data_IF_087911137477
#
_entry.id   IF_087911137477
#
_cell.length_a   1.000
_cell.length_b   1.000
_cell.length_c   1.000
_cell.angle_alpha   90.00
_cell.angle_beta   90.00
_cell.angle_gamma   90.00
#
_symmetry.space_group_name_H-M   'P 1'
#
loop_
_entity.id
_entity.type
_entity.pdbx_description
1 polymer ?
#
# COMPACT_ATOMS: atom_id res chain seq x y z
N UNK A 1 -2.57 -25.63 -28.10
CA UNK A 1 -2.88 -24.38 -28.85
C UNK A 1 -3.69 -23.75 -28.27
N UNK A 2 -3.31 -22.20 -28.25
CA UNK A 2 -3.65 -21.02 -27.69
C UNK A 2 -5.17 -20.40 -28.40
N UNK A 3 -5.93 -20.20 -27.71
CA UNK A 3 -7.07 -20.02 -28.40
C UNK A 3 -7.48 -18.44 -28.54
N UNK A 4 -8.20 -18.22 -29.50
CA UNK A 4 -8.44 -16.56 -29.49
C UNK A 4 -8.75 -15.93 -28.48
N UNK A 5 -9.34 -16.20 -27.77
CA UNK A 5 -9.78 -15.56 -26.16
C UNK A 5 -8.89 -15.51 -25.16
N UNK A 6 -7.73 -16.43 -25.34
CA UNK A 6 -6.67 -16.82 -24.73
C UNK A 6 -5.69 -15.51 -24.98
N UNK A 7 -5.69 -15.83 -25.97
CA UNK A 7 -4.24 -14.29 -27.49
C UNK A 7 -5.01 -13.39 -26.54
N UNK A 8 -6.72 -12.91 -26.58
CA UNK A 8 -7.05 -11.46 -26.43
C UNK A 8 -6.15 -11.51 -24.63
N UNK A 9 -6.72 -12.45 -24.08
CA UNK A 9 -6.35 -12.04 -22.52
C UNK A 9 -5.01 -11.92 -21.96
N UNK A 10 -4.36 -12.93 -23.04
CA UNK A 10 -2.96 -12.28 -23.06
C UNK A 10 -2.23 -11.16 -23.40
N UNK A 11 -3.08 -9.88 -24.57
CA UNK A 11 -3.14 -8.73 -24.82
C UNK A 11 -3.33 -7.91 -23.75
N UNK A 12 -4.26 -8.37 -22.75
CA UNK A 12 -4.81 -7.25 -22.18
C UNK A 12 -3.86 -6.87 -21.27
N UNK A 13 -3.54 -8.56 -20.43
CA UNK A 13 -2.36 -8.68 -19.50
C UNK A 13 -1.22 -7.43 -20.02
N UNK A 14 -0.56 -7.73 -21.07
CA UNK A 14 0.48 -7.13 -21.45
C UNK A 14 0.10 -5.59 -21.75
N UNK A 15 -0.74 -4.90 -22.04
CA UNK A 15 -1.51 -3.58 -22.06
C UNK A 15 -1.88 -3.17 -20.66
N UNK A 16 -2.16 -3.90 -19.72
CA UNK A 16 -2.23 -3.43 -18.45
C UNK A 16 -1.10 -3.52 -17.65
N UNK A 17 0.19 -4.01 -17.67
CA UNK A 17 1.82 -3.98 -17.41
C UNK A 17 1.90 -2.69 -17.97
N UNK A 18 1.81 -2.67 -19.51
CA UNK A 18 2.65 -1.71 -19.68
C UNK A 18 1.96 -0.08 -18.81
N UNK A 19 0.34 -0.17 -18.77
CA UNK A 19 -0.08 0.91 -18.54
C UNK A 19 0.37 1.15 -16.84
N UNK A 20 0.49 0.24 -15.98
CA UNK A 20 0.82 0.14 -14.86
C UNK A 20 2.39 0.55 -14.73
N UNK A 21 2.86 0.45 -15.62
CA UNK A 21 5.00 0.47 -15.68
C UNK A 21 4.95 2.10 -15.83
N UNK A 22 4.34 2.32 -17.08
CA UNK A 22 4.02 4.09 -17.28
C UNK A 22 3.29 4.82 -16.20
N UNK A 23 2.52 4.03 -15.27
CA UNK A 23 2.10 5.23 -14.45
C UNK A 23 3.14 5.39 -13.20
N UNK A 24 3.92 4.20 -12.91
CA UNK A 24 4.51 3.88 -12.04
C UNK A 24 6.12 4.78 -12.06
N UNK A 25 6.49 4.61 -13.58
CA UNK A 25 7.55 5.63 -13.84
C UNK A 25 7.13 7.40 -14.44
N UNK A 26 5.72 7.73 -14.12
CA UNK A 26 5.40 9.42 -14.39
C UNK A 26 5.42 9.40 -13.46
N UNK A 27 5.27 8.75 -12.10
CA UNK A 27 4.98 9.05 -10.72
C UNK A 27 6.24 9.24 -10.07
N UNK A 28 7.51 8.07 -10.18
CA UNK A 28 9.09 8.55 -9.81
C UNK A 28 9.58 9.87 -10.02
N UNK A 29 9.21 9.61 -11.90
CA UNK A 29 9.75 11.17 -12.66
C UNK A 29 9.53 12.53 -11.66
N UNK A 30 7.90 12.77 -11.62
CA UNK A 30 7.20 13.50 -10.84
C UNK A 30 7.85 13.91 -9.66
N UNK A 31 8.41 12.38 -8.16
CA UNK A 31 8.34 13.07 -7.07
C UNK A 31 9.87 13.24 -7.03
N UNK A 32 10.69 13.14 -8.16
CA UNK A 32 12.17 12.80 -8.16
C UNK A 32 12.03 14.76 -8.73
N UNK A 33 10.88 15.07 -9.37
CA UNK A 33 11.13 16.49 -10.39
C UNK A 33 10.74 17.47 -8.81
N UNK A 34 9.41 16.70 -8.25
CA UNK A 34 8.96 17.71 -6.74
C UNK A 34 9.98 17.81 -5.60
N UNK A 35 10.47 16.66 -5.25
CA UNK A 35 11.95 17.36 -4.43
C UNK A 35 13.19 17.67 -4.61
N UNK A 36 13.21 18.14 -6.06
CA UNK A 36 14.64 18.61 -6.12
C UNK A 36 13.84 20.07 -6.94
N UNK A 37 13.08 20.64 -7.02
CA UNK A 37 12.13 21.95 -6.65
C UNK A 37 12.27 22.38 -5.85
N UNK A 38 11.56 21.23 -4.25
CA UNK A 38 11.40 22.04 -3.41
C UNK A 38 12.79 22.31 -2.43
N UNK A 39 13.84 21.35 -2.68
CA UNK A 39 15.18 21.40 -2.54
C UNK A 39 15.88 23.19 -2.48
N UNK A 40 15.50 23.52 -4.17
CA UNK A 40 16.08 24.47 -4.41
C UNK A 40 15.37 25.85 -4.04
N UNK A 41 13.87 25.93 -3.75
CA UNK A 41 13.00 26.97 -3.56
C UNK A 41 13.65 26.91 -1.47
N UNK A 42 14.04 28.33 -1.87
CA UNK A 42 13.95 28.58 -0.50
C UNK A 42 12.54 28.65 0.43
N UNK A 43 12.75 27.99 1.61
CA UNK A 43 11.92 27.87 2.21
C UNK A 43 11.14 28.83 2.64
N UNK A 44 9.93 29.35 2.43
CA UNK A 44 9.84 30.78 3.08
C UNK A 44 10.29 30.73 4.25
N UNK A 45 10.50 31.72 5.12
CA UNK A 45 10.79 32.35 6.05
C UNK A 45 9.56 31.54 7.09
N UNK A 46 10.15 30.45 8.32
CA UNK A 46 8.86 30.09 8.67
C UNK A 46 7.78 30.94 9.78
N UNK A 47 7.30 31.58 9.59
CA UNK A 47 6.26 32.71 10.90
C UNK A 47 5.96 31.73 12.01
N UNK A 48 5.92 31.85 13.49
CA UNK A 48 6.29 31.20 14.63
C UNK A 48 4.50 30.06 14.48
N UNK A 49 3.62 30.62 13.50
CA UNK A 49 2.67 30.11 13.59
C UNK A 49 2.07 29.10 12.11
N UNK A 50 2.99 29.24 11.23
CA UNK A 50 3.18 28.28 10.46
C UNK A 50 3.62 26.80 10.90
N UNK A 51 2.13 25.99 11.13
CA UNK A 51 2.90 24.56 11.38
C UNK A 51 2.45 24.00 10.26
N UNK A 52 3.66 22.98 10.46
CA UNK A 52 3.31 22.07 9.12
C UNK A 52 2.03 21.43 8.88
N UNK A 53 1.80 21.22 7.55
CA UNK A 53 0.22 20.52 7.85
C UNK A 53 0.55 18.72 7.58
N UNK A 54 -0.26 18.01 8.35
CA UNK A 54 0.13 16.32 8.76
C UNK A 54 -0.59 15.94 7.72
N UNK A 55 -0.49 14.96 7.05
CA UNK A 55 -1.27 13.64 6.56
C UNK A 55 -0.54 12.39 7.82
N UNK A 56 -1.70 12.02 8.32
CA UNK A 56 -1.72 10.61 9.01
C UNK A 56 -2.32 9.22 8.13
N UNK A 57 -1.36 8.68 8.42
CA UNK A 57 -1.64 7.25 8.26
C UNK A 57 -1.38 5.87 8.98
N UNK A 58 -3.01 5.08 9.25
CA UNK A 58 -3.40 4.39 10.14
C UNK A 58 -3.55 3.24 9.61
N UNK A 59 -2.13 2.36 10.36
CA UNK A 59 -2.00 0.97 10.00
C UNK A 59 -0.82 0.91 8.04
N UNK A 60 0.30 0.23 8.77
CA UNK A 60 1.29 0.26 7.25
C UNK A 60 1.60 -1.22 6.90
N UNK A 61 0.17 -2.14 6.53
CA UNK A 61 0.10 -2.91 5.86
C UNK A 61 -0.34 -2.79 4.27
N UNK A 62 -0.13 -3.26 3.02
CA UNK A 62 -0.13 -2.84 1.68
C UNK A 62 -0.72 -1.83 1.26
N UNK A 63 -1.82 -1.38 1.89
CA UNK A 63 -2.14 -0.38 1.64
C UNK A 63 -1.72 1.33 2.04
N UNK A 64 -1.78 1.03 3.46
CA UNK A 64 -1.20 2.30 4.04
C UNK A 64 0.51 2.72 3.82
N UNK A 65 1.51 1.66 4.31
CA UNK A 65 2.32 1.59 3.36
C UNK A 65 2.98 1.97 2.40
N UNK A 66 1.96 1.82 1.34
CA UNK A 66 2.29 2.64 -0.24
C UNK A 66 1.68 4.04 -0.36
N UNK A 67 1.00 4.47 0.41
CA UNK A 67 0.29 5.79 0.80
C UNK A 67 1.44 6.31 1.35
N UNK A 68 1.72 6.17 2.31
CA UNK A 68 2.94 6.52 2.52
C UNK A 68 3.96 6.75 1.74
N UNK A 69 4.78 5.60 1.21
CA UNK A 69 5.79 5.78 0.52
C UNK A 69 5.53 6.70 -0.68
N UNK A 70 4.32 6.86 -1.13
CA UNK A 70 3.82 7.90 -2.30
C UNK A 70 3.75 9.14 -1.81
N UNK A 71 3.62 9.78 -1.10
CA UNK A 71 3.01 10.71 -0.06
C UNK A 71 4.61 11.46 0.49
N UNK A 72 5.00 10.51 1.01
CA UNK A 72 6.65 11.04 1.87
C UNK A 72 7.76 11.51 0.91
N UNK A 73 7.25 10.45 -0.28
CA UNK A 73 8.07 11.26 -1.80
C UNK A 73 7.89 12.32 -2.64
N UNK A 74 6.05 13.01 -2.53
CA UNK A 74 5.94 14.04 -2.86
C UNK A 74 5.62 14.69 -2.53
N UNK A 75 5.58 14.93 -0.71
CA UNK A 75 5.29 16.03 -0.05
C UNK A 75 6.62 16.79 0.29
N UNK A 76 6.59 18.20 -0.36
CA UNK A 76 7.33 18.82 0.10
C UNK A 76 7.54 19.02 2.10
N UNK A 77 8.83 18.06 2.82
CA UNK A 77 9.03 18.50 3.88
C UNK A 77 8.91 19.58 5.00
N UNK A 78 9.35 20.63 4.29
CA UNK A 78 9.15 22.07 4.75
C UNK A 78 7.93 22.38 5.08
N UNK A 79 6.71 22.12 4.70
CA UNK A 79 5.60 22.80 4.40
C UNK A 79 4.17 21.19 4.95
N UNK A 80 4.67 19.69 4.94
CA UNK A 80 3.85 18.95 5.22
C UNK A 80 5.02 17.92 5.94
N UNK A 81 3.96 17.14 6.68
CA UNK A 81 4.86 15.62 6.99
C UNK A 81 4.03 14.90 7.66
N UNK A 82 4.44 13.62 6.82
CA UNK A 82 3.46 12.43 7.11
C UNK A 82 3.77 11.42 8.28
N UNK A 83 2.85 11.18 9.01
CA UNK A 83 2.75 10.23 10.36
C UNK A 83 2.01 8.94 9.82
N UNK A 84 3.12 8.14 10.34
CA UNK A 84 2.22 6.70 10.28
C UNK A 84 2.07 6.08 11.57
N UNK A 85 1.22 5.72 12.11
CA UNK A 85 1.00 4.99 13.26
C UNK A 85 0.65 3.30 12.50
N UNK A 86 1.65 2.61 13.42
CA UNK A 86 1.77 0.91 13.27
C UNK A 86 2.29 0.19 14.55
N UNK A 87 1.60 -0.22 14.71
CA UNK A 87 1.99 -1.26 16.06
C UNK A 87 3.18 -1.98 16.21
N UNK A 88 3.21 -2.50 15.06
CA UNK A 88 4.68 -3.67 14.92
C UNK A 88 6.07 -2.62 14.15
N UNK A 89 7.09 -2.88 14.63
CA UNK A 89 8.00 -2.68 14.02
C UNK A 89 8.60 -3.18 12.39
N UNK A 90 7.77 -4.52 12.19
CA UNK A 90 7.71 -5.46 11.39
C UNK A 90 6.94 -5.20 10.00
N UNK A 91 6.79 -5.62 8.82
CA UNK A 91 5.94 -6.20 7.91
C UNK A 91 5.72 -7.10 8.19
N UNK A 92 4.85 -8.14 8.45
CA UNK A 92 4.54 -9.72 8.32
C UNK A 92 3.97 -10.36 6.99
N UNK A 93 4.93 -10.72 6.18
CA UNK A 93 4.36 -11.43 5.04
C UNK A 93 3.83 -12.92 5.28
N UNK A 94 2.62 -12.86 5.70
CA UNK A 94 1.84 -13.81 6.10
C UNK A 94 1.85 -15.07 5.47
N UNK A 95 1.70 -14.68 4.28
CA UNK A 95 1.92 -15.98 2.93
C UNK A 95 2.83 -16.70 2.90
N UNK A 96 4.19 -16.55 3.44
CA UNK A 96 5.29 -17.21 3.91
C UNK A 96 4.71 -18.59 4.90
N UNK A 97 4.02 -17.79 6.08
CA UNK A 97 4.16 -18.57 7.63
C UNK A 97 4.12 -19.78 7.36
N UNK A 98 2.82 -20.20 6.38
CA UNK A 98 2.64 -21.67 6.38
C UNK A 98 3.77 -22.54 5.72
N UNK A 99 4.93 -21.54 5.18
CA UNK A 99 5.88 -22.46 4.04
C UNK A 99 6.63 -22.83 5.44
N UNK A 100 7.52 -21.54 6.08
CA UNK A 100 8.01 -21.90 7.01
C UNK A 100 7.79 -22.78 8.09
N UNK A 101 6.39 -23.08 8.67
CA UNK A 101 6.49 -23.69 9.55
C UNK A 101 6.97 -25.51 9.30
N UNK A 102 7.13 -25.88 7.98
CA UNK A 102 7.43 -26.94 7.36
C UNK A 102 8.90 -27.00 7.07
N UNK A 103 9.65 -26.15 6.85
CA UNK A 103 11.12 -25.58 6.36
C UNK A 103 11.65 -25.05 6.88
N UNK A 104 12.58 -25.13 8.60
CA UNK A 104 13.45 -24.43 9.31
C UNK A 104 14.11 -23.14 8.84
N UNK A 105 14.47 -22.37 8.91
CA UNK A 105 15.90 -21.32 9.07
C UNK A 105 14.70 -20.38 7.62
N UNK A 106 13.72 -19.83 7.83
CA UNK A 106 13.05 -19.14 6.71
C UNK A 106 11.85 -17.89 7.41
N UNK A 107 12.35 -18.47 8.66
CA UNK A 107 11.39 -17.83 9.53
C UNK A 107 11.33 -15.93 9.52
N UNK A 108 12.79 -15.66 9.68
CA UNK A 108 13.24 -14.09 9.74
C UNK A 108 12.82 -13.98 8.32
N UNK A 109 12.55 -14.26 7.19
CA UNK A 109 12.32 -13.66 6.10
C UNK A 109 11.02 -13.17 5.98
N UNK A 110 9.86 -13.78 7.03
CA UNK A 110 8.89 -12.83 6.88
C UNK A 110 8.27 -11.87 7.71
N UNK A 111 9.33 -11.67 8.32
CA UNK A 111 9.39 -10.15 9.06
C UNK A 111 10.25 -9.00 8.52
N UNK A 112 9.66 -8.26 7.73
CA UNK A 112 10.62 -7.00 6.71
C UNK A 112 10.68 -5.76 7.86
N UNK A 113 11.69 -5.26 8.49
CA UNK A 113 11.94 -4.28 9.45
C UNK A 113 11.03 -2.65 8.35
N UNK A 114 10.41 -1.87 9.26
CA UNK A 114 9.88 -0.58 8.55
C UNK A 114 11.06 0.23 8.99
N UNK A 115 10.97 1.54 8.27
CA UNK A 115 11.87 2.03 8.86
C UNK A 115 12.77 2.20 7.87
N UNK A 116 13.33 1.46 6.71
CA UNK A 116 14.43 1.39 6.13
C UNK A 116 14.20 2.80 5.09
N UNK A 117 13.08 2.64 4.50
CA UNK A 117 13.20 3.21 2.79
C UNK A 117 11.43 3.58 2.65
N UNK A 118 10.69 4.89 2.94
CA UNK A 118 9.41 5.43 1.81
C UNK A 118 10.05 6.20 0.91
N UNK A 119 11.52 5.99 0.15
CA UNK A 119 11.59 6.88 -0.71
C UNK A 119 11.79 8.53 -0.73
N UNK A 120 11.39 8.72 0.64
CA UNK A 120 11.41 10.06 0.68
C UNK A 120 13.18 10.90 0.86
N UNK A 121 12.88 11.96 0.71
CA UNK A 121 14.50 12.85 0.44
C UNK A 121 14.74 12.97 1.83
N UNK A 122 13.95 12.88 3.13
CA UNK A 122 14.96 12.86 4.24
C UNK A 122 14.14 12.62 5.44
N UNK A 123 14.69 12.08 6.66
CA UNK A 123 13.65 11.81 7.58
C UNK A 123 13.04 12.53 8.05
N UNK A 124 13.19 13.71 8.02
CA UNK A 124 12.59 15.14 8.40
C UNK A 124 11.31 14.90 7.73
N UNK A 125 10.68 14.38 6.68
CA UNK A 125 9.58 14.08 5.88
C UNK A 125 8.11 13.16 6.14
N UNK A 126 9.01 12.43 7.14
CA UNK A 126 7.48 11.26 7.81
C UNK A 126 8.22 10.87 9.46
N UNK A 127 7.66 10.26 10.00
CA UNK A 127 7.70 9.93 11.48
C UNK A 127 6.79 8.78 11.43
N UNK A 128 7.78 7.95 12.31
CA UNK A 128 6.86 6.44 12.73
C UNK A 128 6.47 6.25 13.67
N UNK A 129 5.15 6.02 14.30
CA UNK A 129 4.85 6.05 15.66
C UNK A 129 3.84 4.51 15.86
N UNK A 130 5.06 4.39 16.88
CA UNK A 130 4.60 2.86 17.24
C UNK A 130 3.45 2.55 18.14
N UNK A 131 2.09 2.61 17.80
CA UNK A 131 1.15 2.71 18.39
C UNK A 131 -0.22 1.69 17.83
N UNK A 132 -1.34 1.27 18.27
CA UNK A 132 -2.39 0.37 18.11
C UNK A 132 -3.56 1.83 18.18
N UNK A 133 -4.11 2.17 16.92
CA UNK A 133 -5.33 2.23 17.23
C UNK A 133 -6.63 1.80 16.79
N UNK A 134 -6.27 0.38 16.18
CA UNK A 134 -7.40 -0.23 15.44
C UNK A 134 -6.84 -1.08 15.60
N UNK A 135 -7.89 -2.35 16.52
CA UNK A 135 -7.55 -3.87 16.27
C UNK A 135 -8.32 -4.21 15.06
N UNK A 136 -7.32 -4.78 14.13
CA UNK A 136 -7.55 -4.96 12.71
C UNK A 136 -7.29 -6.27 12.39
N UNK A 137 -7.50 -7.19 13.37
CA UNK A 137 -7.36 -8.94 13.01
C UNK A 137 -8.64 -9.58 12.79
N UNK A 138 -8.24 -10.41 12.56
CA UNK A 138 -9.20 -11.51 11.83
C UNK A 138 -9.95 -10.63 10.65
N UNK A 139 -11.11 -11.09 9.85
CA UNK A 139 -11.54 -11.55 8.39
C UNK A 139 -12.34 -10.29 8.80
N UNK A 140 -12.96 -9.55 9.72
CA UNK A 140 -14.23 -8.65 9.78
C UNK A 140 -12.99 -6.91 9.65
N UNK A 141 -14.23 -6.11 8.87
CA UNK A 141 -13.87 -4.91 8.63
C UNK A 141 -13.97 -3.91 9.96
N UNK A 142 -12.38 -3.28 10.06
CA UNK A 142 -12.51 -2.85 11.37
C UNK A 142 -12.71 -1.24 11.51
N UNK A 143 -14.42 -1.08 11.36
CA UNK A 143 -15.13 0.44 11.09
C UNK A 143 -15.05 0.88 11.96
N UNK A 144 -14.83 0.50 13.36
CA UNK A 144 -15.23 1.00 14.70
C UNK A 144 -14.40 2.67 14.95
N UNK A 145 -13.41 2.48 14.40
CA UNK A 145 -12.49 4.25 14.29
C UNK A 145 -13.41 4.90 14.05
N UNK A 146 -14.46 4.61 12.62
CA UNK A 146 -15.38 6.43 12.27
C UNK A 146 -16.68 5.99 12.62
N UNK A 147 -17.01 4.83 13.90
CA UNK A 147 -18.20 5.11 14.33
C UNK A 147 -18.57 6.60 15.23
N UNK A 148 -18.06 6.94 15.82
CA UNK A 148 -18.41 8.44 16.43
C UNK A 148 -17.94 9.27 15.46
N UNK A 149 -17.27 9.52 14.44
CA UNK A 149 -16.84 10.56 13.49
C UNK A 149 -18.11 10.36 12.35
N UNK A 150 -18.44 9.42 11.66
CA UNK A 150 -19.66 9.71 10.40
C UNK A 150 -20.12 7.82 10.13
N UNK A 151 -21.21 7.31 11.08
CA UNK A 151 -21.98 6.16 11.60
C UNK A 151 -22.70 6.32 10.48
N UNK A 152 -23.23 6.74 9.05
CA UNK A 152 -23.61 6.91 8.41
C UNK A 152 -22.77 6.19 6.95
N UNK A 153 -21.57 6.54 7.22
CA UNK A 153 -20.44 5.87 6.29
C UNK A 153 -20.38 4.36 6.44
N UNK A 154 -20.48 3.60 7.64
CA UNK A 154 -20.56 2.45 8.26
C UNK A 154 -21.79 1.95 7.33
N UNK A 155 -21.56 0.99 6.80
CA UNK A 155 -22.61 0.11 5.91
C UNK A 155 -23.12 -1.30 6.64
N UNK A 156 -24.38 -1.60 6.76
CA UNK A 156 -24.72 -2.53 6.90
C UNK A 156 -23.99 -3.87 7.52
N UNK A 157 -22.88 -4.40 5.98
CA UNK A 157 -22.55 -5.14 6.24
C UNK A 157 -20.88 -4.90 6.96
N UNK A 158 -20.26 -3.98 7.75
CA UNK A 158 -19.63 -3.51 8.80
C UNK A 158 -18.51 -2.70 7.89
N UNK A 159 -18.76 -2.84 6.42
CA UNK A 159 -17.47 -1.46 5.55
C UNK A 159 -17.95 -0.53 5.21
N UNK A 160 -16.74 0.31 5.58
CA UNK A 160 -16.98 1.39 5.20
C UNK A 160 -17.06 2.15 3.64
N UNK A 161 -18.49 2.81 3.58
CA UNK A 161 -18.57 3.41 2.48
C UNK A 161 -17.81 4.36 1.58
N UNK A 162 -17.40 4.43 0.73
CA UNK A 162 -16.21 5.38 -0.37
C UNK A 162 -16.95 5.64 -1.33
N UNK A 163 -16.06 6.92 -2.17
CA UNK A 163 -16.27 7.27 -3.19
C UNK A 163 -14.90 6.90 -4.02
N UNK A 164 -15.69 6.12 -5.68
CA UNK A 164 -14.19 5.88 -6.49
C UNK A 164 -12.97 7.21 -6.16
N UNK A 165 -13.11 7.98 -5.59
CA UNK A 165 -12.31 8.43 -5.80
C UNK A 165 -11.15 8.63 -3.89
N UNK A 166 -11.37 7.23 -3.44
CA UNK A 166 -11.50 6.98 -2.44
C UNK A 166 -11.58 7.40 -1.02
N UNK A 167 -12.22 8.97 -0.87
CA UNK A 167 -12.91 9.65 -0.20
C UNK A 167 -13.73 8.92 0.78
N UNK A 168 -14.08 8.63 2.49
CA UNK A 168 -14.94 8.34 2.93
C UNK A 168 -16.40 8.76 2.52
N UNK A 169 -17.79 8.37 2.45
CA UNK A 169 -18.90 8.78 1.48
C UNK A 169 -19.60 9.58 2.67
N UNK A 170 -18.80 10.50 3.14
CA UNK A 170 -19.54 11.83 4.11
C UNK A 170 -18.71 13.09 3.53
N UNK A 171 -19.68 14.40 3.31
CA UNK A 171 -19.17 15.53 2.64
C UNK A 171 -18.61 16.07 3.96
N UNK A 172 -18.77 15.81 4.85
CA UNK A 172 -18.19 16.40 5.86
C UNK A 172 -16.63 16.43 6.34
N UNK A 173 -16.54 15.37 5.70
CA UNK A 173 -14.90 14.62 5.75
C UNK A 173 -14.10 14.71 4.81
N UNK A 174 -13.88 16.08 3.97
CA UNK A 174 -13.44 15.82 2.60
C UNK A 174 -11.93 15.40 2.45
N UNK A 175 -11.53 15.28 3.55
CA UNK A 175 -9.79 15.00 3.83
C UNK A 175 -9.60 13.51 4.73
N UNK A 176 -10.48 12.96 4.58
CA UNK A 176 -10.40 11.32 5.48
C UNK A 176 -10.80 10.34 4.01
N UNK A 177 -9.77 9.55 3.87
CA UNK A 177 -9.79 8.63 3.12
C UNK A 177 -9.86 7.07 3.64
N UNK A 178 -10.38 6.09 2.52
CA UNK A 178 -9.96 4.44 3.42
C UNK A 178 -9.97 4.14 2.32
N UNK A 179 -8.90 2.83 1.87
CA UNK A 179 -8.20 1.79 1.54
C UNK A 179 -7.91 0.82 1.98
N UNK A 180 -7.89 -0.05 1.18
CA UNK A 180 -7.88 -1.81 1.68
C UNK A 180 -8.69 -2.53 2.37
N UNK A 181 -8.91 -3.62 2.75
CA UNK A 181 -9.97 -3.99 2.88
C UNK A 181 -11.49 -4.21 3.82
N UNK A 182 -10.97 -2.43 4.58
CA UNK A 182 -12.01 -2.21 5.39
C UNK A 182 -12.88 -1.45 4.44
N UNK A 183 -12.32 -1.07 3.26
CA UNK A 183 -13.35 -0.30 2.28
C UNK A 183 -14.39 -0.75 1.31
N UNK A 184 -15.89 -0.39 1.37
CA UNK A 184 -16.57 -0.81 0.63
C UNK A 184 -16.74 -0.63 -1.10
N UNK A 185 -16.06 -1.59 -1.55
CA UNK A 185 -15.65 -1.21 -3.61
C UNK A 185 -16.41 -2.52 -3.87
N UNK A 186 -16.33 -1.85 -5.40
CA UNK A 186 -16.72 -3.06 -6.26
C UNK A 186 -15.86 -4.46 -6.66
N UNK A 187 -14.80 -4.43 -5.64
CA UNK A 187 -13.72 -5.39 -5.49
C UNK A 187 -14.27 -6.59 -5.15
N UNK A 188 -14.20 -7.53 -5.63
CA UNK A 188 -14.56 -9.01 -5.74
C UNK A 188 -14.08 -10.06 -4.38
N UNK A 189 -12.84 -9.77 -4.51
CA UNK A 189 -11.88 -10.03 -2.91
C UNK A 189 -10.87 -9.01 -2.57
N UNK A 190 -11.09 -8.71 -1.47
CA UNK A 190 -9.74 -7.96 -0.69
C UNK A 190 -8.26 -8.40 -1.11
N UNK A 191 -7.32 -7.78 -1.58
CA UNK A 191 -6.12 -8.50 -1.78
C UNK A 191 -5.01 -7.29 -1.45
N UNK A 192 -3.43 -7.94 -1.59
CA UNK A 192 -2.37 -6.71 -1.98
C UNK A 192 -2.55 -6.09 -2.82
N UNK A 193 -2.80 -6.50 -4.28
CA UNK A 193 -2.92 -5.70 -4.91
C UNK A 193 -4.17 -4.06 -5.18
N UNK A 194 -5.04 -5.12 -4.69
CA UNK A 194 -6.01 -3.76 -4.82
C UNK A 194 -6.00 -2.78 -3.69
N UNK A 195 -5.83 -3.21 -2.71
CA UNK A 195 -5.23 -2.14 -1.58
C UNK A 195 -4.18 -1.71 -1.81
N UNK A 196 -3.22 -1.77 -2.91
CA UNK A 196 -2.15 -0.64 -3.34
C UNK A 196 -2.83 0.09 -4.40
N UNK A 197 -3.97 -0.56 -5.19
CA UNK A 197 -4.17 0.25 -6.69
C UNK A 197 -5.11 1.42 -5.91
N UNK A 198 -6.02 1.22 -4.19
CA UNK A 198 -7.01 1.95 -3.87
C UNK A 198 -5.64 3.01 -2.79
N UNK A 199 -4.80 2.61 -2.25
CA UNK A 199 -3.68 3.68 -1.81
C UNK A 199 -2.85 4.54 -3.27
N UNK A 200 -2.88 4.19 -3.89
CA UNK A 200 -2.71 5.18 -5.17
C UNK A 200 -3.53 5.94 -5.53
N UNK A 201 -4.87 5.71 -5.66
CA UNK A 201 -6.15 6.47 -5.98
C UNK A 201 -6.02 7.76 -4.59
N UNK A 202 -5.62 6.94 -3.59
CA UNK A 202 -6.05 8.28 -2.68
C UNK A 202 -5.43 8.96 -2.48
N UNK A 203 -3.98 8.38 -2.58
CA UNK A 203 -2.38 9.07 -2.16
C UNK A 203 -2.67 10.51 -3.21
N UNK A 204 -2.72 10.54 -4.89
CA UNK A 204 -2.76 10.83 -6.07
C UNK A 204 -4.04 12.39 -5.91
N UNK A 205 -5.42 11.87 -4.72
CA UNK A 205 -6.07 12.75 -4.82
C UNK A 205 -6.11 13.44 -3.33
N UNK A 206 -5.17 12.80 -2.42
CA UNK A 206 -4.76 13.30 -1.12
C UNK A 206 -3.83 14.96 -2.19
N UNK A 207 -2.87 14.46 -3.10
CA UNK A 207 -1.85 15.41 -3.60
C UNK A 207 -3.09 16.31 -4.04
N UNK A 208 -4.09 16.05 -4.63
CA UNK A 208 -5.04 17.23 -5.60
C UNK A 208 -5.46 17.94 -4.58
N UNK A 209 -5.95 17.49 -3.77
CA UNK A 209 -6.21 18.35 -2.91
C UNK A 209 -5.69 19.07 -1.81
N UNK A 210 -4.66 18.80 -1.49
CA UNK A 210 -3.51 20.04 -0.74
C UNK A 210 -2.67 20.98 -1.53
N UNK A 211 -3.25 20.49 -3.30
CA UNK A 211 -3.16 22.04 -4.14
C UNK A 211 -4.34 22.92 -4.29
N UNK A 212 -5.70 22.57 -3.99
CA UNK A 212 -6.69 23.28 -4.38
C UNK A 212 -7.52 22.65 -5.05
N UNK A 213 -7.19 21.31 -5.61
CA UNK A 213 -7.91 20.82 -6.55
C UNK A 213 -8.73 20.10 -6.40
N UNK A 214 -9.62 19.67 -7.37
CA UNK A 214 -10.93 18.97 -7.30
C UNK A 214 -10.04 16.92 -7.82
N UNK A 215 -10.74 16.34 -6.53
CA UNK A 215 -10.41 14.88 -6.99
C UNK A 215 -10.40 14.73 -8.16
N UNK A 216 -9.54 13.82 -9.09
CA UNK A 216 -10.01 13.22 -10.23
C UNK A 216 -10.00 11.74 -10.86
N UNK A 217 -9.10 11.19 -9.94
CA UNK A 217 -8.90 9.63 -9.84
C UNK A 217 -9.67 9.24 -9.30
N UNK A 218 -9.91 7.87 -9.87
CA UNK A 218 -11.23 7.39 -9.72
C UNK A 218 -10.72 5.55 -9.56
N UNK A 219 -11.07 4.72 -8.93
CA UNK A 219 -10.64 3.44 -8.17
C UNK A 219 -11.64 2.64 -8.89
N UNK A 220 -11.27 1.29 -9.62
CA UNK A 220 -12.24 0.85 -10.69
C UNK A 220 -11.64 -0.83 -10.04
N UNK A 221 -12.46 -2.04 -9.55
CA UNK A 221 -12.00 -3.36 -9.62
C UNK A 221 -11.20 -3.37 -11.13
N UNK A 222 -10.41 -4.28 -11.04
CA UNK A 222 -9.70 -5.05 -11.93
C UNK A 222 -9.68 -5.94 -12.27
N UNK A 223 -10.15 -6.66 -13.36
CA UNK A 223 -10.03 -7.67 -13.88
C UNK A 223 -8.40 -8.87 -13.78
N UNK A 224 -7.62 -7.89 -13.61
CA UNK A 224 -6.27 -8.39 -13.06
C UNK A 224 -6.13 -8.69 -11.53
N UNK A 225 -6.95 -8.05 -10.64
CA UNK A 225 -7.10 -7.96 -8.90
C UNK A 225 -7.58 -9.46 -8.82
N UNK A 226 -8.17 -10.53 -9.74
CA UNK A 226 -9.03 -11.62 -9.07
C UNK A 226 -7.72 -12.54 -9.64
N UNK A 227 -6.44 -11.89 -10.36
CA UNK A 227 -5.15 -13.17 -10.29
C UNK A 227 -5.05 -13.57 -8.80
N UNK A 228 -5.03 -15.09 -9.11
CA UNK A 228 -4.49 -16.02 -8.27
C UNK A 228 -2.69 -16.61 -8.33
N UNK A 229 -1.94 -16.37 -7.75
CA UNK A 229 -0.72 -17.58 -7.75
C UNK A 229 -0.97 -18.23 -6.53
N UNK A 230 -0.86 -19.62 -6.53
CA UNK A 230 -0.89 -20.82 -5.78
C UNK A 230 0.02 -21.42 -5.51
N UNK A 231 0.76 -21.70 -4.37
CA UNK A 231 2.14 -22.02 -4.20
C UNK A 231 1.70 -23.74 -4.08
N UNK A 232 2.07 -24.83 -5.06
CA UNK A 232 2.07 -26.55 -4.60
C UNK A 232 3.31 -26.73 -4.16
N UNK A 233 3.39 -26.90 -2.91
CA UNK A 233 4.83 -27.31 -2.18
C UNK A 233 5.95 -26.47 -2.69
N UNK A 234 7.38 -26.74 -2.49
CA UNK A 234 8.75 -25.92 -2.42
C UNK A 234 9.31 -25.65 -3.99
N UNK A 235 8.25 -26.51 -4.81
CA UNK A 235 8.73 -26.20 -6.22
C UNK A 235 8.42 -25.68 -7.56
N UNK A 236 6.89 -25.90 -6.95
CA UNK A 236 5.98 -25.60 -8.39
C UNK A 236 4.60 -24.39 -7.68
N UNK A 237 4.08 -23.77 -8.37
CA UNK A 237 3.49 -22.51 -8.29
C UNK A 237 2.70 -22.86 -9.83
N UNK A 238 1.38 -22.16 -8.80
CA UNK A 238 0.18 -22.34 -10.48
C UNK A 238 -0.31 -20.72 -10.25
N UNK A 239 -0.33 -20.21 -11.58
CA UNK A 239 -1.05 -18.76 -11.68
C UNK A 239 -2.29 -18.46 -12.57
N UNK A 240 -3.50 -18.67 -11.80
CA UNK A 240 -4.63 -17.94 -12.67
C UNK A 240 -5.18 -16.76 -12.82
N UNK A 241 -5.18 -16.66 -14.09
CA UNK A 241 -6.14 -15.33 -14.14
C UNK A 241 -7.05 -15.70 -15.35
N UNK A 242 -8.19 -14.99 -15.07
CA UNK A 242 -9.28 -14.27 -15.85
C UNK A 242 -9.87 -13.51 -16.07
N UNK A 243 -10.34 -12.96 -17.31
CA UNK A 243 -11.66 -11.50 -17.16
C UNK A 243 -12.69 -11.94 -17.66
N UNK A 244 -13.25 -13.46 -17.10
CA UNK A 244 -14.61 -13.37 -17.19
C UNK A 244 -15.14 -14.28 -18.12
N UNK A 245 -13.85 -14.42 -19.52
CA UNK A 245 -14.37 -14.81 -21.03
C UNK A 245 -13.15 -15.85 -21.23
N UNK A 246 -12.24 -15.57 -20.68
CA UNK A 246 -11.17 -16.51 -20.98
C UNK A 246 -10.74 -16.64 -20.07
N UNK A 247 -9.55 -17.99 -19.20
CA UNK A 247 -8.57 -17.71 -18.39
C UNK A 247 -7.42 -18.70 -19.14
N UNK A 248 -6.54 -18.23 -18.12
CA UNK A 248 -4.86 -18.41 -18.68
C UNK A 248 -4.24 -19.28 -17.23
N UNK A 249 -4.10 -20.32 -16.93
CA UNK A 249 -3.08 -20.92 -16.24
C UNK A 249 -1.83 -21.50 -16.51
N UNK A 250 -0.83 -20.70 -15.34
CA UNK A 250 0.46 -20.88 -15.91
C UNK A 250 1.61 -21.65 -14.62
N UNK A 251 1.81 -22.93 -15.34
CA UNK A 251 3.15 -23.24 -14.35
C UNK A 251 3.81 -22.98 -14.13
N UNK A 252 4.43 -22.78 -13.03
CA UNK A 252 5.92 -21.48 -12.73
C UNK A 252 6.63 -22.81 -11.78
N UNK A 253 7.91 -22.09 -11.68
CA UNK A 253 8.90 -23.09 -10.75
C UNK A 253 8.91 -21.72 -9.62
N UNK A 254 8.91 -22.27 -8.38
CA UNK A 254 8.82 -21.45 -6.94
C UNK A 254 10.49 -21.33 -7.20
N UNK A 255 10.66 -19.79 -6.57
CA UNK A 255 12.19 -19.37 -6.41
C UNK A 255 12.75 -19.81 -5.17
N UNK A 256 12.36 -20.89 -4.60
CA UNK A 256 12.80 -21.42 -3.28
C UNK A 256 12.15 -21.51 -2.47
N UNK A 257 12.73 -22.06 -0.68
CA UNK A 257 11.89 -21.88 0.47
C UNK A 257 11.32 -20.72 0.62
N UNK A 258 12.17 -19.47 0.70
CA UNK A 258 11.19 -18.37 0.86
C UNK A 258 10.28 -17.43 -0.03
N UNK A 259 9.61 -18.46 -1.07
CA UNK A 259 8.87 -17.86 -1.73
C UNK A 259 9.23 -16.55 -2.05
N UNK A 260 8.51 -15.42 -2.27
CA UNK A 260 8.59 -14.29 -3.05
C UNK A 260 8.44 -13.11 -2.33
N UNK A 261 9.18 -13.93 -0.51
CA UNK A 261 9.62 -12.75 0.52
C UNK A 261 10.46 -11.75 -0.41
N UNK A 262 11.71 -12.00 -0.41
CA UNK A 262 12.47 -11.42 -1.71
C UNK A 262 11.91 -10.35 -2.15
N UNK A 263 10.85 -10.50 -3.01
CA UNK A 263 9.65 -9.32 -3.69
C UNK A 263 9.17 -8.58 -3.00
N UNK A 264 8.57 -8.86 -1.93
CA UNK A 264 7.96 -8.51 -0.95
C UNK A 264 9.00 -7.56 0.31
N UNK A 265 10.27 -7.28 0.41
CA UNK A 265 11.30 -6.77 1.09
C UNK A 265 11.18 -5.60 0.31
N UNK A 266 11.70 -6.06 -1.02
CA UNK A 266 11.95 -4.66 -2.18
C UNK A 266 10.80 -3.80 -2.10
N UNK A 267 9.70 -4.34 -2.56
CA UNK A 267 8.14 -3.55 -2.38
C UNK A 267 7.94 -2.86 -1.09
N UNK A 268 8.71 -3.41 0.19
CA UNK A 268 8.75 -2.51 1.33
C UNK A 268 10.24 -1.78 1.36
N UNK A 269 10.70 -1.39 0.16
CA UNK A 269 11.83 -0.66 0.22
C UNK A 269 12.96 -1.28 0.65
N UNK A 270 13.19 -2.32 1.58
CA UNK A 270 14.22 -2.99 2.11
C UNK A 270 14.95 -3.62 1.50
N UNK A 271 16.44 -3.66 1.99
CA UNK A 271 17.23 -4.96 1.08
C UNK A 271 16.66 -6.26 1.45
N UNK A 272 16.50 -7.30 0.90
CA UNK A 272 16.13 -8.78 1.01
C UNK A 272 16.86 -9.57 2.20
N UNK A 273 16.39 -9.90 3.54
CA UNK A 273 16.92 -10.78 4.23
C UNK A 273 18.06 -9.68 5.02
N UNK A 274 18.28 -8.47 5.00
CA UNK A 274 18.98 -7.62 6.09
C UNK A 274 18.20 -6.83 7.16
N UNK A 275 17.70 -7.06 7.94
CA UNK A 275 17.54 -6.47 9.20
C UNK A 275 18.81 -5.89 9.77
N UNK A 276 18.29 -4.68 9.46
CA UNK A 276 19.41 -3.24 10.28
C UNK A 276 18.90 -2.74 11.22
N UNK A 277 17.95 -3.00 11.85
CA UNK A 277 17.22 -2.28 12.91
C UNK A 277 18.17 -3.35 14.47
N UNK A 278 19.40 -2.38 14.82
CA UNK A 278 19.91 -2.79 16.06
C UNK A 278 19.71 -3.59 17.24
N UNK A 279 20.24 -4.59 17.63
CA UNK A 279 19.14 -4.92 18.75
C UNK A 279 18.61 -4.09 20.08
N UNK A 280 19.24 -2.99 19.96
CA UNK A 280 19.51 -2.03 20.77
C UNK A 280 18.15 -1.20 20.36
N UNK A 281 17.69 -0.69 19.31
CA UNK A 281 16.76 -0.32 19.06
C UNK A 281 15.21 -1.30 19.36
N UNK A 282 15.58 -3.07 19.24
CA UNK A 282 14.53 -3.92 19.61
C UNK A 282 14.00 -3.76 21.23
N UNK A 283 15.23 -3.07 22.16
CA UNK A 283 14.23 -3.04 23.02
C UNK A 283 14.31 -1.60 23.57
N UNK A 284 14.24 -0.37 23.20
CA UNK A 284 13.69 1.15 22.96
C UNK A 284 12.56 0.94 22.79
N UNK A 285 11.44 0.63 23.50
CA UNK A 285 10.62 1.55 23.55
C UNK A 285 9.65 0.30 23.77
N UNK A 286 8.61 0.17 25.29
CA UNK A 286 7.80 0.00 25.73
C UNK A 286 8.23 0.87 26.77
N UNK A 287 7.41 1.81 27.12
CA UNK A 287 7.22 2.06 28.69
C UNK A 287 6.10 1.16 28.97
#
# INVERSE_FOLDING_TARGET
>A
MVSLGQLCLILKILAHSLHALTAALRRSIRAKLHSRIACRTPAPTPTPQDRRKTVLIVGASFAGYHAARLLAAALPPATHHVVIVEPRSHFHYTWGLPRYSVVPGHEEQAFIPYGGYLGAPSRRAFTWVRDKVIDSTGQKPASGIIADLSPSSIAESGYIQVKPTMQIADGCLPNVYIAGDVAKTDARNGNARSAMEQATVAADNILLAIRGQKPRFHYQSSWVDASILLTLGLKKDVMYISDGEAELLFNLKSKGPSMNAAAAWRLMGAKPFVDNESVEERLVKCP
#
